data_IF_739240477332
#
_entry.id   IF_739240477332
#
_cell.length_a   1.000
_cell.length_b   1.000
_cell.length_c   1.000
_cell.angle_alpha   90.00
_cell.angle_beta   90.00
_cell.angle_gamma   90.00
#
_symmetry.space_group_name_H-M   'P 1'
#
loop_
_entity.id
_entity.type
_entity.pdbx_description
1 polymer ?
#
# COMPACT_ATOMS: atom_id res chain seq x y z
N UNK A 1 32.84 -45.26 44.95
CA UNK A 1 32.12 -46.51 45.19
C UNK A 1 31.23 -46.51 44.11
N UNK A 2 31.67 -47.70 42.97
CA UNK A 2 31.28 -48.71 42.84
C UNK A 2 30.03 -49.12 43.22
N UNK A 3 29.19 -49.72 42.19
CA UNK A 3 29.25 -51.26 42.57
C UNK A 3 28.39 -51.54 41.38
N UNK A 4 28.28 -53.13 40.76
CA UNK A 4 28.02 -53.54 39.67
C UNK A 4 27.76 -54.34 40.32
N UNK A 5 26.66 -55.37 39.41
CA UNK A 5 26.20 -56.79 39.48
C UNK A 5 25.30 -56.99 38.33
N UNK A 6 25.26 -57.64 36.85
CA UNK A 6 25.49 -58.70 36.69
C UNK A 6 24.49 -60.02 37.50
N UNK A 7 23.29 -60.66 36.59
CA UNK A 7 24.35 -61.85 36.16
C UNK A 7 22.99 -62.66 35.30
N UNK A 8 23.35 -63.49 34.45
CA UNK A 8 23.15 -64.78 33.74
C UNK A 8 21.64 -64.89 33.63
N UNK A 9 20.84 -65.42 32.48
CA UNK A 9 20.86 -66.49 32.10
C UNK A 9 20.09 -68.18 32.26
N UNK A 10 19.22 -68.09 31.30
CA UNK A 10 18.27 -69.60 30.58
C UNK A 10 17.43 -70.18 31.78
N UNK A 11 16.44 -71.17 31.58
CA UNK A 11 15.90 -71.41 29.96
C UNK A 11 14.77 -72.05 30.24
N UNK A 12 13.51 -71.94 28.99
CA UNK A 12 12.95 -73.14 28.53
C UNK A 12 11.26 -73.20 29.25
N UNK A 13 10.23 -72.65 28.39
CA UNK A 13 9.28 -73.54 28.02
C UNK A 13 7.88 -73.23 26.96
N UNK A 14 8.00 -74.12 25.71
CA UNK A 14 6.69 -74.13 24.90
C UNK A 14 5.69 -73.78 25.27
N UNK A 15 4.87 -72.98 24.71
CA UNK A 15 3.16 -73.27 24.38
C UNK A 15 3.26 -72.81 23.05
N UNK A 16 2.64 -73.56 21.98
CA UNK A 16 2.64 -73.39 20.74
C UNK A 16 1.00 -73.02 20.47
N UNK A 17 0.32 -72.15 20.40
CA UNK A 17 -1.10 -71.18 20.04
C UNK A 17 -0.42 -71.12 18.28
N UNK A 18 -0.54 -72.36 17.39
CA UNK A 18 -1.20 -71.87 16.13
C UNK A 18 -2.42 -71.32 16.42
N UNK A 19 -2.36 -69.86 15.74
CA UNK A 19 -3.38 -68.72 14.61
C UNK A 19 -3.26 -68.77 13.79
N UNK A 20 -3.79 -69.66 12.23
CA UNK A 20 -3.84 -69.95 11.19
C UNK A 20 -5.04 -68.22 11.29
N UNK A 21 -3.81 -67.74 10.53
CA UNK A 21 -4.79 -65.97 9.99
C UNK A 21 -4.21 -65.96 8.49
N UNK A 22 -5.00 -66.65 7.72
CA UNK A 22 -4.61 -66.76 6.23
C UNK A 22 -4.45 -64.92 5.88
N UNK A 23 -3.28 -64.12 6.01
CA UNK A 23 -2.68 -63.18 5.72
C UNK A 23 -2.02 -63.07 4.10
N UNK A 24 -3.21 -62.75 3.27
CA UNK A 24 -2.48 -63.05 1.18
C UNK A 24 -1.22 -62.34 1.48
N UNK A 25 -0.60 -62.49 1.58
CA UNK A 25 1.10 -61.64 1.47
C UNK A 25 1.30 -61.31 -0.02
N UNK A 26 0.84 -60.20 -0.46
CA UNK A 26 1.42 -59.79 -2.18
C UNK A 26 2.88 -58.67 -1.33
N UNK A 27 3.84 -60.03 -0.96
CA UNK A 27 4.60 -59.36 -0.95
C UNK A 27 4.83 -59.35 -2.39
N UNK A 28 5.35 -57.91 -2.84
CA UNK A 28 5.96 -57.31 -4.28
C UNK A 28 7.16 -58.02 -3.96
N UNK A 29 7.65 -58.94 -5.20
CA UNK A 29 9.21 -59.69 -5.05
C UNK A 29 10.57 -58.19 -4.95
N UNK A 30 11.62 -58.42 -4.08
CA UNK A 30 12.39 -57.85 -3.36
C UNK A 30 13.27 -57.10 -4.92
N UNK A 31 13.06 -57.74 -5.79
CA UNK A 31 13.48 -56.82 -7.00
C UNK A 31 12.92 -55.89 -7.79
N UNK A 32 11.48 -55.84 -7.13
CA UNK A 32 10.52 -54.86 -7.54
C UNK A 32 10.47 -53.67 -6.81
N UNK A 33 10.78 -54.21 -5.37
CA UNK A 33 10.82 -53.09 -4.77
C UNK A 33 12.48 -52.23 -4.78
N UNK A 34 13.38 -53.15 -4.81
CA UNK A 34 14.57 -52.45 -5.51
C UNK A 34 14.55 -51.09 -6.58
N UNK A 35 14.17 -52.04 -7.78
CA UNK A 35 13.90 -51.31 -8.92
C UNK A 35 12.98 -50.06 -8.85
N UNK A 36 11.85 -50.24 -7.63
CA UNK A 36 11.01 -49.21 -7.96
C UNK A 36 11.46 -47.93 -6.49
N UNK A 37 12.29 -48.32 -5.75
CA UNK A 37 13.22 -47.18 -5.03
C UNK A 37 14.49 -46.97 -5.92
N UNK A 38 15.05 -47.31 -6.44
CA UNK A 38 15.55 -46.82 -7.27
C UNK A 38 15.62 -45.74 -8.26
N UNK A 39 13.98 -46.53 -9.47
CA UNK A 39 13.44 -45.59 -10.18
C UNK A 39 13.17 -44.04 -9.21
N UNK A 40 12.49 -44.17 -8.00
CA UNK A 40 12.12 -43.03 -7.37
C UNK A 40 13.43 -42.59 -6.66
N UNK A 41 14.31 -43.12 -6.68
CA UNK A 41 15.67 -42.37 -6.33
C UNK A 41 16.19 -41.43 -7.36
N UNK A 42 15.80 -42.20 -8.54
CA UNK A 42 15.90 -41.61 -10.04
C UNK A 42 15.18 -40.14 -10.31
N UNK A 43 13.83 -40.88 -10.12
CA UNK A 43 12.83 -39.45 -10.44
C UNK A 43 13.36 -38.25 -9.32
N UNK A 44 13.22 -38.88 -8.14
CA UNK A 44 13.89 -37.90 -6.97
C UNK A 44 15.08 -36.95 -7.72
N UNK A 45 15.88 -37.74 -7.79
CA UNK A 45 17.22 -36.90 -8.04
C UNK A 45 17.43 -35.86 -9.79
N UNK A 46 16.53 -36.85 -10.33
CA UNK A 46 16.15 -35.75 -11.64
C UNK A 46 15.17 -34.41 -11.54
N UNK A 47 14.02 -34.72 -10.54
CA UNK A 47 13.10 -33.63 -10.35
C UNK A 47 13.82 -32.80 -8.86
N UNK A 48 14.34 -33.18 -8.17
CA UNK A 48 14.82 -32.34 -6.76
C UNK A 48 16.22 -31.43 -7.13
N UNK A 49 15.38 -30.39 -7.83
CA UNK A 49 16.60 -29.35 -7.26
C UNK A 49 16.12 -28.74 -6.08
N UNK A 50 16.93 -28.27 -5.32
CA UNK A 50 17.05 -27.85 -4.04
C UNK A 50 16.20 -26.03 -4.48
N UNK A 51 16.01 -25.84 -5.56
CA UNK A 51 15.69 -24.87 -6.21
C UNK A 51 13.68 -24.51 -7.08
N UNK A 52 13.27 -25.92 -6.67
CA UNK A 52 11.89 -26.38 -6.75
C UNK A 52 11.30 -26.83 -5.74
N UNK A 53 10.71 -25.39 -5.19
CA UNK A 53 9.85 -25.37 -4.14
C UNK A 53 8.74 -25.30 -4.57
N UNK A 54 7.63 -25.79 -3.78
CA UNK A 54 6.46 -25.53 -4.39
C UNK A 54 5.88 -24.19 -4.96
N UNK A 55 6.26 -23.17 -4.41
CA UNK A 55 6.38 -21.45 -4.84
C UNK A 55 6.78 -21.45 -6.50
N UNK A 56 7.55 -22.37 -6.50
CA UNK A 56 8.35 -22.32 -8.51
C UNK A 56 7.24 -23.06 -9.11
N UNK A 57 6.57 -23.93 -8.41
CA UNK A 57 5.49 -24.86 -9.23
C UNK A 57 4.35 -23.98 -9.67
N UNK A 58 3.55 -23.32 -8.50
CA UNK A 58 2.71 -22.19 -8.51
C UNK A 58 2.86 -20.94 -9.82
N UNK A 59 4.19 -20.67 -9.23
CA UNK A 59 4.63 -19.15 -10.32
C UNK A 59 4.34 -19.82 -11.66
N UNK A 60 5.11 -21.14 -12.04
CA UNK A 60 5.07 -21.13 -14.05
C UNK A 60 3.82 -21.67 -13.81
N UNK A 61 2.35 -22.19 -13.30
CA UNK A 61 1.50 -22.64 -13.59
C UNK A 61 0.47 -20.77 -13.32
N UNK A 62 0.52 -20.12 -13.18
CA UNK A 62 0.10 -18.90 -12.84
C UNK A 62 0.56 -18.23 -13.76
N UNK A 63 1.29 -18.24 -14.55
CA UNK A 63 2.51 -17.32 -15.39
C UNK A 63 1.19 -16.27 -16.81
N UNK A 64 0.76 -17.36 -17.22
CA UNK A 64 -0.47 -16.54 -18.02
C UNK A 64 -1.52 -16.01 -17.25
N UNK A 65 -1.69 -16.64 -16.15
CA UNK A 65 -2.96 -15.55 -15.22
C UNK A 65 -1.90 -14.06 -14.85
N UNK A 66 -1.30 -13.97 -14.73
CA UNK A 66 0.00 -13.00 -14.34
C UNK A 66 0.16 -12.30 -15.69
N UNK A 67 0.46 -12.57 -16.33
CA UNK A 67 -0.04 -11.79 -18.00
C UNK A 67 -0.70 -10.54 -18.49
N UNK A 68 -1.92 -11.88 -18.26
CA UNK A 68 -3.35 -11.24 -18.21
C UNK A 68 -3.53 -9.86 -17.83
N UNK A 69 -3.41 -10.23 -16.32
CA UNK A 69 -3.44 -9.32 -14.62
C UNK A 69 -2.68 -8.39 -15.14
N UNK A 70 -1.35 -8.55 -15.33
CA UNK A 70 -0.59 -7.29 -15.80
C UNK A 70 -0.75 -6.48 -16.49
N UNK A 71 -1.73 -7.10 -18.00
CA UNK A 71 -2.25 -6.50 -19.14
C UNK A 71 -3.28 -5.34 -19.15
N UNK A 72 -4.09 -6.10 -17.82
CA UNK A 72 -5.17 -5.24 -17.95
C UNK A 72 -5.08 -4.17 -16.71
N UNK A 73 -4.45 -4.55 -15.79
CA UNK A 73 -3.42 -3.78 -14.77
C UNK A 73 -2.70 -2.15 -15.42
N UNK A 74 -2.28 -2.28 -16.54
CA UNK A 74 -2.02 -0.94 -17.37
C UNK A 74 -2.93 -0.35 -18.11
N UNK A 75 -3.66 -1.37 -18.56
CA UNK A 75 -5.00 -0.59 -19.40
C UNK A 75 -5.91 0.69 -17.98
N UNK A 76 -6.08 0.05 -17.23
CA UNK A 76 -6.67 0.45 -15.87
C UNK A 76 -5.74 1.29 -15.09
N UNK A 77 -4.70 1.23 -15.26
CA UNK A 77 -4.05 2.51 -14.97
C UNK A 77 -4.14 4.14 -15.63
N UNK A 78 -4.87 4.46 -16.63
CA UNK A 78 -4.99 5.22 -17.28
C UNK A 78 -6.46 6.17 -16.50
N UNK A 79 -7.36 4.69 -16.59
CA UNK A 79 -8.38 4.66 -16.04
C UNK A 79 -8.38 5.41 -14.24
N UNK A 80 -7.72 4.64 -13.95
CA UNK A 80 -7.31 5.08 -12.64
C UNK A 80 -6.76 6.76 -11.84
N UNK A 81 -5.56 7.24 -13.30
CA UNK A 81 -5.20 8.56 -13.05
C UNK A 81 -6.50 9.27 -13.86
N UNK A 82 -7.12 9.52 -14.47
CA UNK A 82 -8.23 10.12 -14.47
C UNK A 82 -9.27 10.44 -13.19
N UNK A 83 -9.72 9.42 -13.06
CA UNK A 83 -10.36 9.06 -11.43
C UNK A 83 -9.42 9.74 -11.02
N UNK A 84 -8.58 10.31 -10.41
CA UNK A 84 -8.00 11.33 -9.68
C UNK A 84 -7.92 12.51 -10.01
N UNK A 85 -7.79 12.61 -11.13
CA UNK A 85 -8.23 14.05 -11.69
C UNK A 85 -9.41 14.44 -11.90
N UNK A 86 -10.18 13.94 -11.67
CA UNK A 86 -11.84 14.09 -11.60
C UNK A 86 -12.43 14.39 -10.23
N UNK A 87 -11.67 13.03 -9.42
CA UNK A 87 -12.34 13.45 -8.31
C UNK A 87 -11.64 14.67 -7.47
N UNK A 88 -10.52 15.33 -7.95
CA UNK A 88 -9.19 16.36 -7.01
C UNK A 88 -10.21 17.30 -7.45
N UNK A 89 -10.41 17.57 -8.82
CA UNK A 89 -10.80 19.22 -9.44
C UNK A 89 -12.66 18.93 -9.40
N UNK A 90 -13.47 18.15 -8.81
CA UNK A 90 -14.49 18.07 -8.30
C UNK A 90 -14.70 19.18 -6.85
N UNK A 91 -13.42 18.52 -6.24
CA UNK A 91 -13.33 18.62 -4.91
C UNK A 91 -12.86 20.44 -4.76
N UNK A 92 -11.92 20.56 -6.08
CA UNK A 92 -11.36 21.98 -6.08
C UNK A 92 -12.36 22.88 -6.90
N UNK A 93 -13.31 22.62 -7.70
CA UNK A 93 -14.52 23.54 -7.96
C UNK A 93 -16.13 23.55 -6.89
N UNK A 94 -15.82 22.67 -5.82
CA UNK A 94 -16.35 23.32 -4.73
C UNK A 94 -15.98 23.90 -4.05
N UNK A 95 -14.67 23.98 -3.64
CA UNK A 95 -13.91 24.73 -2.80
C UNK A 95 -14.00 26.11 -3.50
N UNK A 96 -13.54 26.37 -4.83
CA UNK A 96 -13.70 27.42 -5.14
C UNK A 96 -14.77 28.31 -5.65
N UNK A 97 -15.91 27.38 -5.97
CA UNK A 97 -17.47 27.92 -6.51
C UNK A 97 -18.39 27.94 -5.02
N UNK A 98 -18.28 27.61 -4.89
CA UNK A 98 -19.08 27.03 -3.12
C UNK A 98 -18.18 27.67 -2.06
N UNK A 99 -17.34 27.67 -1.33
CA UNK A 99 -17.15 27.37 -0.16
C UNK A 99 -16.18 28.97 -0.08
N UNK A 100 -15.50 29.22 -0.98
CA UNK A 100 -14.90 30.50 -1.29
C UNK A 100 -15.53 31.94 -1.23
N UNK A 101 -16.71 32.14 -1.86
CA UNK A 101 -17.82 33.03 -1.94
C UNK A 101 -18.65 32.90 -0.30
N UNK A 102 -18.72 31.37 0.07
CA UNK A 102 -19.33 31.53 1.76
C UNK A 102 -18.43 32.28 2.64
N UNK A 103 -17.14 31.82 2.74
CA UNK A 103 -15.84 32.37 3.88
C UNK A 103 -15.79 33.43 3.35
N UNK A 104 -15.33 34.27 2.27
CA UNK A 104 -15.92 35.90 1.96
C UNK A 104 -16.56 36.58 3.07
N UNK A 105 -17.77 36.30 2.96
CA UNK A 105 -19.32 36.74 3.85
C UNK A 105 -18.90 36.27 5.25
N UNK A 106 -18.63 35.34 5.78
CA UNK A 106 -19.07 34.91 7.02
C UNK A 106 -17.64 34.85 8.02
N UNK A 107 -16.51 34.99 7.24
CA UNK A 107 -15.53 34.85 8.14
C UNK A 107 -14.70 36.10 8.34
N UNK A 108 -13.91 36.35 9.40
CA UNK A 108 -13.02 37.21 10.07
C UNK A 108 -12.27 37.42 8.96
N UNK A 109 -11.43 38.56 8.50
CA UNK A 109 -10.16 39.15 7.45
C UNK A 109 -9.10 37.85 7.47
N UNK A 110 -8.47 37.42 8.99
CA UNK A 110 -7.38 36.70 9.21
C UNK A 110 -7.68 35.12 8.95
N UNK A 111 -9.02 34.69 9.36
CA UNK A 111 -9.25 33.72 9.15
C UNK A 111 -9.53 33.36 7.31
N UNK A 112 -10.18 34.21 6.35
CA UNK A 112 -10.26 34.61 5.03
C UNK A 112 -8.75 34.28 4.36
N UNK A 113 -7.72 34.91 5.38
CA UNK A 113 -6.10 34.77 4.65
C UNK A 113 -5.93 33.51 4.88
N UNK A 114 -5.93 32.82 5.96
CA UNK A 114 -5.62 31.71 6.18
C UNK A 114 -6.46 30.64 5.39
N UNK A 115 -7.24 30.30 5.01
CA UNK A 115 -8.11 29.76 4.14
C UNK A 115 -7.27 29.64 2.97
N UNK A 116 -7.26 31.02 2.61
CA UNK A 116 -6.68 31.17 1.19
C UNK A 116 -5.08 30.44 0.82
N UNK A 117 -4.24 31.32 1.74
CA UNK A 117 -3.17 30.96 1.99
C UNK A 117 -2.82 29.18 1.83
N UNK A 118 -3.31 28.67 2.96
CA UNK A 118 -3.32 27.39 2.96
C UNK A 118 -3.74 26.78 1.70
N UNK A 119 -4.88 26.66 1.55
CA UNK A 119 -5.53 26.44 0.30
C UNK A 119 -4.95 26.23 -0.84
N UNK A 120 -4.28 26.98 -0.91
CA UNK A 120 -3.61 27.69 -2.79
C UNK A 120 -2.05 26.82 -2.51
N UNK A 121 -1.34 27.28 -1.26
CA UNK A 121 0.06 26.16 -1.06
C UNK A 121 -0.22 24.68 -0.86
N UNK A 122 -1.56 24.22 -0.42
CA UNK A 122 -1.69 22.74 -0.45
C UNK A 122 -2.59 22.20 -1.85
N UNK A 123 -2.76 23.07 -2.69
CA UNK A 123 -3.51 22.78 -3.80
C UNK A 123 -1.71 22.66 -5.05
N UNK A 124 -1.06 23.35 -5.04
CA UNK A 124 0.32 23.42 -5.28
C UNK A 124 1.12 22.31 -4.69
N UNK A 125 1.10 21.98 -3.59
CA UNK A 125 1.67 20.79 -3.28
C UNK A 125 1.26 19.77 -4.05
N UNK A 126 -0.23 19.26 -3.64
CA UNK A 126 -0.91 18.37 -4.79
C UNK A 126 -0.61 18.36 -5.91
N UNK A 127 -1.02 19.32 -6.90
CA UNK A 127 -1.05 19.15 -8.30
C UNK A 127 0.72 18.97 -8.80
N UNK A 128 1.75 19.74 -7.91
CA UNK A 128 3.42 19.33 -8.30
C UNK A 128 3.42 17.90 -8.21
N UNK A 129 3.26 17.41 -6.50
CA UNK A 129 4.02 16.22 -6.62
C UNK A 129 3.30 15.03 -7.42
N UNK A 130 2.16 15.40 -7.48
CA UNK A 130 1.26 13.71 -8.39
C UNK A 130 1.65 14.11 -9.96
N UNK A 131 2.02 15.41 -10.61
CA UNK A 131 2.59 15.27 -11.84
C UNK A 131 3.56 14.76 -11.78
N UNK A 132 4.59 15.30 -10.75
CA UNK A 132 6.32 14.26 -10.74
C UNK A 132 5.95 13.11 -10.21
N UNK A 133 4.90 12.35 -9.91
CA UNK A 133 4.88 11.67 -9.33
C UNK A 133 4.62 10.47 -10.87
N UNK A 134 3.94 10.96 -11.60
CA UNK A 134 3.41 10.59 -12.95
C UNK A 134 4.33 10.23 -14.21
N UNK A 135 4.74 11.68 -14.14
CA UNK A 135 5.79 12.16 -15.89
C UNK A 135 7.41 11.55 -15.21
N UNK A 136 7.61 11.41 -13.59
CA UNK A 136 9.02 11.46 -13.58
C UNK A 136 9.15 9.43 -13.55
N UNK A 137 10.55 9.08 -14.66
CA UNK A 137 10.95 7.91 -14.61
C UNK A 137 11.35 7.34 -13.26
N UNK A 138 11.18 5.92 -12.70
CA UNK A 138 11.27 5.52 -11.71
C UNK A 138 12.66 5.11 -11.66
N UNK A 139 13.49 5.23 -12.76
CA UNK A 139 14.82 5.01 -13.14
C UNK A 139 14.96 3.03 -13.79
N UNK A 140 15.83 3.20 -14.30
CA UNK A 140 15.92 1.67 -14.54
C UNK A 140 17.75 1.78 -14.82
N UNK A 141 18.40 0.37 -14.13
CA UNK A 141 19.39 0.32 -14.61
C UNK A 141 19.91 -0.25 -15.98
N UNK A 142 21.22 0.71 -16.35
CA UNK A 142 21.56 0.43 -17.57
C UNK A 142 21.65 -0.66 -18.32
N UNK A 143 21.82 -0.81 -19.78
CA UNK A 143 21.16 -2.19 -20.67
C UNK A 143 22.94 -2.60 -20.61
N UNK A 144 23.84 -1.64 -21.12
CA UNK A 144 25.41 -2.07 -20.92
C UNK A 144 25.78 -2.49 -19.91
N UNK A 145 26.87 -3.27 -19.82
CA UNK A 145 27.83 -3.68 -18.95
C UNK A 145 28.56 -2.92 -18.70
N UNK A 146 27.92 -1.70 -17.15
CA UNK A 146 28.79 -0.92 -16.51
C UNK A 146 29.34 -2.10 -15.59
N UNK A 147 30.31 -1.64 -15.11
CA UNK A 147 31.24 -2.01 -13.76
C UNK A 147 30.39 -1.94 -12.46
N UNK A 148 29.13 -1.92 -12.35
CA UNK A 148 28.62 -1.56 -11.10
C UNK A 148 28.41 -2.55 -10.59
N UNK A 149 28.27 -2.86 -9.18
CA UNK A 149 28.36 -4.08 -8.16
C UNK A 149 26.52 -4.49 -8.60
N UNK A 150 26.30 -5.62 -8.95
CA UNK A 150 25.02 -6.26 -8.86
C UNK A 150 24.88 -7.64 -7.94
N UNK A 151 23.76 -7.98 -7.73
CA UNK A 151 23.14 -8.70 -6.82
C UNK A 151 22.97 -9.92 -7.05
N UNK A 152 22.08 -10.02 -8.35
CA UNK A 152 21.51 -11.06 -9.55
C UNK A 152 21.24 -10.85 -10.84
N UNK A 153 21.24 -11.70 -11.48
CA UNK A 153 20.90 -11.30 -12.83
C UNK A 153 18.97 -11.13 -12.97
N UNK A 154 18.43 -10.40 -13.65
CA UNK A 154 17.34 -10.14 -14.41
C UNK A 154 16.80 -11.71 -14.92
N UNK A 155 16.12 -12.34 -14.80
CA UNK A 155 15.59 -13.49 -16.05
C UNK A 155 14.76 -13.24 -16.90
N UNK A 156 13.75 -12.37 -16.85
CA UNK A 156 13.18 -11.50 -17.91
C UNK A 156 14.04 -10.74 -18.51
N UNK A 157 14.98 -9.80 -17.85
CA UNK A 157 15.31 -8.52 -19.00
C UNK A 157 16.70 -8.83 -19.31
N UNK A 158 16.80 -10.27 -18.56
CA UNK A 158 18.96 -10.85 -19.08
C UNK A 158 19.85 -9.47 -18.34
N UNK A 159 19.17 -8.65 -17.69
CA UNK A 159 20.53 -7.53 -17.18
C UNK A 159 20.84 -7.96 -15.70
N UNK A 160 22.16 -7.63 -15.59
CA UNK A 160 22.38 -7.37 -14.00
C UNK A 160 22.13 -6.65 -13.26
N UNK A 161 21.39 -7.16 -11.65
CA UNK A 161 20.35 -6.71 -11.16
C UNK A 161 21.84 -5.26 -10.36
N UNK A 162 21.83 -3.98 -9.96
CA UNK A 162 22.06 -3.11 -9.15
C UNK A 162 21.50 -3.93 -7.70
N UNK A 163 22.12 -4.11 -6.59
CA UNK A 163 21.21 -3.91 -5.30
C UNK A 163 19.55 -3.22 -5.26
N UNK A 164 18.76 -3.53 -3.86
CA UNK A 164 17.89 -2.56 -4.34
C UNK A 164 16.34 -2.95 -5.61
N UNK A 165 17.01 -3.62 -6.92
CA UNK A 165 16.35 -3.46 -7.96
C UNK A 165 15.53 -4.57 -8.19
N UNK A 166 14.17 -4.54 -8.73
CA UNK A 166 13.15 -5.15 -8.98
C UNK A 166 12.69 -5.60 -10.43
N UNK A 167 12.27 -6.56 -11.11
CA UNK A 167 11.67 -6.92 -12.11
C UNK A 167 10.08 -6.15 -12.06
N UNK A 168 9.53 -5.04 -12.44
CA UNK A 168 7.93 -4.86 -12.78
C UNK A 168 7.31 -5.61 -13.66
N UNK A 169 6.57 -6.61 -13.39
CA UNK A 169 5.69 -7.48 -14.80
C UNK A 169 5.09 -6.40 -15.50
N UNK A 170 4.29 -5.48 -14.96
CA UNK A 170 2.83 -4.70 -16.04
C UNK A 170 4.03 -3.52 -16.35
N UNK A 171 5.37 -2.88 -15.75
CA UNK A 171 5.64 -2.02 -16.83
C UNK A 171 7.17 -3.03 -17.74
N UNK A 172 7.87 -4.41 -16.98
CA UNK A 172 7.91 -4.98 -18.36
C UNK A 172 9.42 -4.50 -18.38
N UNK A 173 9.85 -4.36 -17.11
CA UNK A 173 11.58 -3.54 -16.47
C UNK A 173 12.15 -3.34 -15.22
N UNK A 174 13.02 -3.45 -15.13
CA UNK A 174 13.91 -3.31 -14.06
C UNK A 174 13.97 -1.91 -13.72
N UNK A 175 13.42 -1.81 -12.26
CA UNK A 175 12.94 -0.75 -11.84
C UNK A 175 13.66 -0.05 -10.22
N UNK A 176 15.15 0.90 -9.96
CA UNK A 176 15.62 0.85 -9.24
C UNK A 176 15.16 0.85 -8.24
N UNK A 177 15.70 0.36 -6.77
CA UNK A 177 14.88 0.86 -5.50
C UNK A 177 13.40 0.94 -5.60
N UNK A 178 12.95 -0.33 -6.44
CA UNK A 178 11.69 -0.29 -6.53
C UNK A 178 10.86 -0.42 -5.13
N UNK A 179 10.00 0.13 -5.02
CA UNK A 179 8.64 0.17 -4.18
C UNK A 179 7.63 -0.95 -4.09
N UNK A 180 6.60 -0.37 -5.14
CA UNK A 180 5.59 -1.41 -5.94
C UNK A 180 5.26 -0.09 -7.19
N UNK A 181 4.54 -1.27 -8.21
CA UNK A 181 3.75 -0.26 -8.97
C UNK A 181 2.16 0.08 -9.08
N UNK A 182 2.12 1.39 -9.33
CA UNK A 182 1.00 2.14 -8.44
C UNK A 182 0.32 2.48 -9.65
N UNK A 183 -0.74 1.88 -10.14
CA UNK A 183 -2.41 2.28 -10.81
C UNK A 183 -2.37 3.54 -10.82
N UNK A 184 -3.02 4.24 -9.94
CA UNK A 184 -3.09 5.45 -9.40
C UNK A 184 -2.11 6.35 -10.27
N UNK A 185 -0.84 6.15 -10.69
CA UNK A 185 0.17 6.96 -10.94
C UNK A 185 0.25 6.38 -12.56
N UNK A 186 -0.30 5.30 -13.25
CA UNK A 186 0.48 4.62 -13.98
C UNK A 186 1.49 4.32 -14.49
N UNK A 187 2.19 4.36 -13.24
CA UNK A 187 3.68 4.20 -13.38
C UNK A 187 4.29 3.42 -11.97
N UNK A 188 5.73 2.89 -11.82
CA UNK A 188 6.04 2.46 -11.20
C UNK A 188 6.70 3.44 -10.04
N UNK A 189 6.78 3.09 -8.68
CA UNK A 189 7.28 3.77 -7.64
C UNK A 189 8.75 3.34 -7.40
N UNK A 190 9.93 3.89 -7.63
CA UNK A 190 11.15 4.01 -7.70
C UNK A 190 12.25 4.58 -7.37
N UNK A 191 13.55 4.67 -7.48
CA UNK A 191 14.08 5.51 -6.70
C UNK A 191 14.34 6.74 -7.24
N UNK A 192 13.63 7.44 -8.35
CA UNK A 192 13.77 9.07 -8.57
C UNK A 192 12.64 9.34 -8.50
N UNK A 193 11.28 8.73 -8.14
CA UNK A 193 9.81 9.29 -8.05
C UNK A 193 9.32 8.94 -6.66
N UNK A 194 10.07 8.52 -6.07
CA UNK A 194 9.55 7.57 -4.52
C UNK A 194 9.10 8.40 -3.64
N UNK A 195 10.08 9.47 -3.40
CA UNK A 195 9.86 11.28 -2.73
C UNK A 195 8.06 11.85 -3.36
N UNK A 196 8.00 12.04 -4.61
CA UNK A 196 7.25 12.63 -5.24
C UNK A 196 5.89 11.99 -4.99
N UNK A 197 6.06 10.65 -4.59
CA UNK A 197 4.90 10.08 -4.73
C UNK A 197 4.44 10.12 -3.44
N UNK A 198 5.38 10.06 -2.15
CA UNK A 198 4.98 9.88 -0.58
C UNK A 198 4.74 11.36 -0.49
N UNK A 199 5.14 12.74 -0.93
CA UNK A 199 4.75 13.85 -0.46
C UNK A 199 3.35 14.30 -1.12
N UNK A 200 3.49 13.55 -2.54
CA UNK A 200 1.66 13.68 -2.89
C UNK A 200 0.67 13.01 -1.95
N UNK A 201 0.79 11.64 -1.59
CA UNK A 201 0.35 11.30 -0.26
C UNK A 201 0.08 12.47 0.82
N UNK A 202 1.11 13.07 1.16
CA UNK A 202 1.04 13.36 2.58
C UNK A 202 -0.21 14.53 1.94
N UNK A 203 0.32 15.54 1.36
CA UNK A 203 -0.33 16.82 0.86
C UNK A 203 -1.90 16.80 0.42
N UNK A 204 -1.95 15.65 -0.06
CA UNK A 204 -3.45 15.16 -0.72
C UNK A 204 -4.01 14.34 1.32
N UNK A 205 -3.83 13.47 1.94
CA UNK A 205 -4.19 13.42 3.20
C UNK A 205 -4.47 14.41 3.94
N UNK A 206 -3.31 15.22 4.01
CA UNK A 206 -3.54 16.79 4.82
C UNK A 206 -4.38 17.45 4.37
N UNK A 207 -4.88 17.82 2.94
CA UNK A 207 -6.04 18.42 2.31
C UNK A 207 -7.18 18.12 2.54
N UNK A 208 -7.23 16.23 2.36
CA UNK A 208 -8.49 15.82 2.81
C UNK A 208 -8.81 15.87 4.15
N UNK A 209 -8.51 16.04 5.30
CA UNK A 209 -8.23 15.86 6.58
C UNK A 209 -8.50 17.46 7.06
N UNK A 210 -7.52 18.81 5.82
CA UNK A 210 -7.90 19.53 6.32
C UNK A 210 -9.74 20.38 6.08
N UNK A 211 -10.30 19.99 4.93
CA UNK A 211 -11.24 19.78 4.15
C UNK A 211 -12.47 19.66 5.28
N UNK A 212 -12.13 17.88 5.63
CA UNK A 212 -13.22 17.48 6.36
C UNK A 212 -13.50 17.99 7.68
N UNK A 213 -11.94 18.59 8.60
CA UNK A 213 -12.33 19.12 9.71
C UNK A 213 -12.89 20.98 9.16
N UNK A 214 -12.82 21.28 8.72
CA UNK A 214 -13.33 23.55 8.09
C UNK A 214 -14.49 22.89 7.63
N UNK A 215 -14.94 21.55 6.60
CA UNK A 215 -16.14 21.58 6.50
C UNK A 215 -17.07 20.71 7.37
N UNK A 216 -16.76 20.30 8.42
CA UNK A 216 -17.80 19.55 9.82
C UNK A 216 -19.13 19.86 9.60
N UNK A 217 -18.86 21.57 10.06
CA UNK A 217 -20.14 22.22 10.40
C UNK A 217 -20.98 22.95 9.35
N UNK A 218 -20.57 23.48 8.38
CA UNK A 218 -21.11 23.11 6.90
C UNK A 218 -22.21 21.26 6.31
N UNK A 219 -21.45 20.14 7.02
CA UNK A 219 -22.19 19.08 6.32
C UNK A 219 -23.40 18.87 7.36
N UNK A 220 -23.15 19.44 8.62
CA UNK A 220 -23.99 19.20 9.95
C UNK A 220 -25.48 19.86 9.22
N UNK A 221 -25.04 21.05 8.75
CA UNK A 221 -26.17 22.14 8.31
C UNK A 221 -27.19 21.74 7.41
N UNK A 222 -25.79 21.09 6.23
CA UNK A 222 -26.61 20.55 4.66
C UNK A 222 -26.97 19.23 4.95
N UNK A 223 -26.62 18.39 6.34
CA UNK A 223 -27.42 17.13 5.61
C UNK A 223 -29.20 17.36 6.67
N UNK A 224 -29.06 18.32 8.11
CA UNK A 224 -30.14 18.30 8.26
C UNK A 224 -31.02 19.31 7.57
N UNK A 225 -30.83 20.25 6.84
CA UNK A 225 -31.34 21.10 5.34
C UNK A 225 -32.01 19.98 4.48
N UNK A 226 -31.52 18.76 4.34
CA UNK A 226 -31.94 18.01 2.96
C UNK A 226 -32.64 17.00 3.73
N UNK A 227 -32.55 16.54 5.27
CA UNK A 227 -32.97 15.53 6.07
C UNK A 227 -34.90 16.24 6.27
N UNK A 228 -34.78 17.50 6.43
CA UNK A 228 -36.04 18.27 6.66
C UNK A 228 -37.04 18.43 5.17
N UNK A 229 -36.01 18.69 4.14
CA UNK A 229 -36.61 18.83 2.76
C UNK A 229 -37.50 17.16 2.66
N UNK A 230 -36.64 16.28 2.95
CA UNK A 230 -37.30 14.86 2.38
C UNK A 230 -38.38 14.39 3.34
N UNK A 231 -37.97 14.59 4.24
CA UNK A 231 -39.50 14.73 5.75
C UNK A 231 -40.71 15.85 5.50
N UNK A 232 -40.49 16.61 4.60
CA UNK A 232 -41.79 17.43 4.32
C UNK A 232 -42.35 17.14 3.10
N UNK A 233 -42.01 15.63 2.44
CA UNK A 233 -42.75 15.13 1.16
C UNK A 233 -44.05 14.49 1.73
N UNK A 234 -45.20 15.42 1.42
CA UNK A 234 -46.67 14.60 1.60
C UNK A 234 -46.49 13.14 0.80
N UNK A 235 -46.24 11.84 1.83
CA UNK A 235 -46.41 10.42 1.82
C UNK A 235 -46.80 9.90 0.26
N UNK A 236 -45.44 9.72 0.16
CA UNK A 236 -45.43 8.31 -0.69
C UNK A 236 -44.90 7.16 0.07
N UNK A 237 -45.23 6.09 1.11
CA UNK A 237 -44.97 5.28 1.80
C UNK A 237 -43.13 4.48 0.87
N UNK A 238 -42.25 4.68 1.43
CA UNK A 238 -41.17 3.84 1.18
C UNK A 238 -41.06 3.04 1.86
N UNK A 239 -41.41 1.81 2.12
CA UNK A 239 -41.89 0.49 2.39
C UNK A 239 -40.21 0.11 2.65
N UNK A 240 -39.70 0.34 3.94
CA UNK A 240 -38.80 0.08 4.39
C UNK A 240 -38.11 0.62 5.81
N UNK A 241 -38.47 -0.10 7.03
CA UNK A 241 -38.59 -0.23 8.28
C UNK A 241 -39.32 1.63 8.99
N UNK A 242 -40.46 0.91 9.32
CA UNK A 242 -40.99 1.88 10.26
C UNK A 242 -42.46 1.96 10.70
N UNK A 243 -42.89 0.42 10.85
CA UNK A 243 -44.50 0.06 11.12
C UNK A 243 -44.25 0.57 12.70
N UNK A 244 -44.64 1.64 13.20
CA UNK A 244 -45.28 1.80 14.04
C UNK A 244 -45.52 3.77 14.49
N UNK A 245 -46.33 4.41 13.05
CA UNK A 245 -47.28 5.43 13.42
C UNK A 245 -48.54 5.55 12.75
N UNK A 246 -49.24 5.44 13.75
CA UNK A 246 -50.72 4.99 13.20
C UNK A 246 -51.69 4.92 14.15
N UNK A 247 -51.86 6.00 15.15
CA UNK A 247 -53.02 6.57 16.07
C UNK A 247 -52.77 7.53 16.55
N UNK A 248 -53.03 8.75 15.50
CA UNK A 248 -53.18 10.12 16.07
C UNK A 248 -54.87 10.41 15.94
N UNK A 249 -55.46 11.03 16.71
CA UNK A 249 -56.94 10.87 16.23
C UNK A 249 -57.16 12.39 15.13
N UNK A 250 -58.08 12.42 14.31
CA UNK A 250 -58.29 13.52 13.37
C UNK A 250 -58.70 14.71 14.32
N UNK A 251 -57.96 15.83 14.51
CA UNK A 251 -58.31 17.25 14.98
C UNK A 251 -56.76 18.17 15.26
N UNK A 252 -56.26 17.96 14.58
CA UNK A 252 -54.81 19.23 14.78
C UNK A 252 -54.71 19.77 13.34
N UNK A 253 -55.45 20.89 12.65
CA UNK A 253 -55.01 21.65 11.57
C UNK A 253 -53.78 22.30 12.05
N UNK A 254 -52.83 21.98 11.90
CA UNK A 254 -51.54 22.53 12.28
C UNK A 254 -51.43 23.49 11.26
N UNK A 255 -51.89 24.63 11.08
CA UNK A 255 -51.03 25.58 10.00
C UNK A 255 -49.49 26.09 9.59
N UNK A 256 -49.46 24.61 9.56
CA UNK A 256 -47.52 24.91 8.79
C UNK A 256 -47.74 25.54 7.72
N UNK A 257 -47.65 26.93 8.08
CA UNK A 257 -46.60 27.96 6.69
C UNK A 257 -45.72 26.96 5.93
N UNK A 258 -46.28 26.61 4.82
CA UNK A 258 -45.36 25.69 3.55
C UNK A 258 -44.02 26.24 3.94
N UNK A 259 -42.90 26.16 3.78
CA UNK A 259 -41.49 26.33 3.89
C UNK A 259 -41.18 26.85 2.58
N UNK A 260 -40.72 27.92 2.06
CA UNK A 260 -40.87 28.81 1.11
C UNK A 260 -39.82 27.85 -0.12
N UNK A 261 -40.23 27.13 -1.27
CA UNK A 261 -39.79 26.17 -2.21
C UNK A 261 -38.26 26.00 -2.23
N UNK A 262 -37.63 25.79 -1.68
CA UNK A 262 -35.76 25.63 -2.06
C UNK A 262 -35.54 25.67 -3.19
N UNK A 263 -34.97 26.82 -3.79
CA UNK A 263 -34.22 26.70 -5.42
C UNK A 263 -33.49 25.33 -5.41
N UNK A 264 -33.70 24.73 -6.94
CA UNK A 264 -32.81 24.03 -6.78
C UNK A 264 -31.12 24.08 -6.36
N UNK A 265 -31.03 25.55 -7.25
CA UNK A 265 -29.60 25.79 -6.39
C UNK A 265 -29.19 25.49 -5.48
N UNK A 266 -30.13 25.71 -4.51
CA UNK A 266 -29.99 25.59 -2.94
C UNK A 266 -29.91 23.92 -2.61
N UNK A 267 -30.60 23.05 -3.24
CA UNK A 267 -30.37 21.70 -2.96
C UNK A 267 -29.02 21.12 -3.90
N UNK A 268 -28.92 21.72 -4.78
CA UNK A 268 -27.53 21.15 -5.68
C UNK A 268 -26.34 21.39 -4.56
N UNK A 269 -26.08 22.76 -3.82
CA UNK A 269 -24.98 23.65 -2.87
C UNK A 269 -25.19 22.33 -1.35
N UNK A 270 -26.10 22.34 -1.06
CA UNK A 270 -26.10 21.49 0.14
C UNK A 270 -25.23 19.92 -0.28
N UNK A 271 -26.09 19.36 -1.18
CA UNK A 271 -25.53 17.91 -1.83
C UNK A 271 -24.25 18.13 -2.17
N UNK A 272 -23.86 18.99 -2.99
CA UNK A 272 -22.41 19.36 -3.24
C UNK A 272 -21.08 19.31 -1.67
N UNK A 273 -21.91 19.80 -0.68
CA UNK A 273 -21.02 20.18 0.50
C UNK A 273 -21.44 18.95 1.57
N UNK A 274 -21.83 18.29 1.14
CA UNK A 274 -22.35 16.73 1.73
C UNK A 274 -21.44 15.95 1.03
N UNK A 275 -21.10 15.80 -0.27
CA UNK A 275 -20.10 14.97 -1.49
C UNK A 275 -19.21 15.43 -1.32
N UNK A 276 -18.76 16.10 -1.00
CA UNK A 276 -17.51 17.03 -0.77
C UNK A 276 -16.57 16.57 0.86
N UNK A 277 -17.39 16.58 1.61
CA UNK A 277 -17.10 16.47 3.35
C UNK A 277 -16.96 14.84 3.00
N UNK A 278 -18.43 13.75 2.44
CA UNK A 278 -17.89 12.55 2.55
C UNK A 278 -16.86 11.74 1.71
N UNK A 279 -16.48 12.51 0.80
CA UNK A 279 -15.14 11.98 -0.18
C UNK A 279 -13.90 12.35 0.65
N UNK A 280 -13.85 13.75 1.22
CA UNK A 280 -12.89 14.11 1.54
C UNK A 280 -12.11 12.94 2.91
N UNK A 281 -13.30 12.70 3.45
CA UNK A 281 -13.18 12.06 5.23
C UNK A 281 -12.52 10.58 4.82
N UNK A 282 -13.23 9.77 3.55
CA UNK A 282 -13.28 8.59 3.89
C UNK A 282 -11.56 8.52 2.62
N UNK A 283 -11.01 9.68 2.29
CA UNK A 283 -9.93 9.46 1.48
C UNK A 283 -9.20 9.66 2.02
N UNK A 284 -9.14 10.30 3.32
CA UNK A 284 -8.80 11.10 4.93
C UNK A 284 -7.98 9.91 5.34
N UNK A 285 -8.89 8.59 5.59
CA UNK A 285 -8.55 7.80 6.39
C UNK A 285 -7.81 6.58 5.59
N UNK A 286 -8.53 6.48 4.36
CA UNK A 286 -7.49 5.35 3.52
C UNK A 286 -6.35 5.49 3.19
N UNK A 287 -6.22 7.10 2.67
CA UNK A 287 -4.97 7.77 2.20
C UNK A 287 -3.80 8.08 3.33
N UNK A 288 -4.24 8.66 4.33
CA UNK A 288 -4.10 8.58 5.38
C UNK A 288 -3.20 7.29 6.30
N UNK A 289 -4.03 5.85 6.20
CA UNK A 289 -3.48 5.10 6.50
C UNK A 289 -2.35 4.20 5.61
N UNK A 290 -2.63 4.62 4.28
CA UNK A 290 -1.36 4.16 3.72
C UNK A 290 -0.36 4.95 3.60
N UNK A 291 -0.43 6.30 3.66
CA UNK A 291 0.70 7.56 3.92
C UNK A 291 1.61 6.55 5.10
N UNK A 292 0.76 6.77 6.04
CA UNK A 292 1.85 6.11 7.76
C UNK A 292 2.12 5.17 7.57
N UNK A 293 1.75 4.15 6.47
CA UNK A 293 2.76 2.56 6.33
C UNK A 293 4.32 3.15 5.66
N UNK A 294 4.02 3.75 4.43
CA UNK A 294 5.17 4.39 3.96
C UNK A 294 5.61 5.33 4.92
N UNK A 295 5.39 6.22 5.63
CA UNK A 295 6.59 6.88 6.64
C UNK A 295 6.85 6.11 7.73
N UNK A 296 6.62 4.68 8.08
CA UNK A 296 7.60 3.39 8.82
C UNK A 296 7.93 2.73 7.94
N UNK A 297 8.11 2.17 6.84
CA UNK A 297 9.22 2.10 5.81
C UNK A 297 10.35 2.58 5.55
N UNK A 298 9.78 3.92 5.11
CA UNK A 298 11.07 5.24 5.34
C UNK A 298 11.67 5.58 6.57
N UNK A 299 11.39 5.52 7.26
CA UNK A 299 11.54 5.45 8.92
C UNK A 299 12.66 4.00 9.19
N UNK A 300 12.18 2.98 8.41
CA UNK A 300 13.38 2.21 8.92
C UNK A 300 14.44 1.59 7.40
N UNK A 301 14.48 2.59 6.58
CA UNK A 301 14.92 2.37 5.41
C UNK A 301 14.89 1.41 4.36
N UNK A 302 13.42 0.94 4.40
CA UNK A 302 13.09 -0.16 3.64
C UNK A 302 12.13 0.34 2.42
N UNK A 303 12.02 -0.19 1.22
CA UNK A 303 10.50 -0.31 0.10
C UNK A 303 9.60 -1.28 1.06
N UNK A 304 8.61 -1.08 0.24
CA UNK A 304 7.11 -2.26 0.30
C UNK A 304 8.27 -3.82 0.11
N UNK A 305 8.58 -3.73 -0.89
CA UNK A 305 9.27 -4.68 -1.60
C UNK A 305 10.54 -5.40 -0.21
N UNK A 306 11.58 -4.53 -0.17
CA UNK A 306 12.23 -5.10 1.08
C UNK A 306 11.56 -5.69 2.05
N UNK A 307 10.55 -4.84 2.75
CA UNK A 307 9.93 -5.01 3.68
C UNK A 307 10.04 -6.98 4.25
N UNK A 308 9.41 -7.01 2.90
CA UNK A 308 9.01 -8.84 2.94
C UNK A 308 10.27 -9.63 2.78
N UNK A 309 11.44 -9.27 1.96
CA UNK A 309 12.49 -9.73 2.16
C UNK A 309 13.08 -9.70 2.96
N UNK A 310 13.67 -8.69 4.38
CA UNK A 310 14.16 -8.97 5.15
C UNK A 310 13.42 -9.55 6.27
N UNK A 311 12.05 -9.62 6.75
CA UNK A 311 10.57 -10.18 6.98
C UNK A 311 11.12 -11.58 6.98
N UNK A 312 11.60 -12.25 6.03
CA UNK A 312 11.74 -13.71 5.65
C UNK A 312 13.59 -13.66 5.76
N UNK A 313 14.36 -12.59 5.47
CA UNK A 313 15.97 -12.85 6.44
C UNK A 313 15.93 -12.92 7.87
N UNK A 314 15.06 -12.29 8.27
CA UNK A 314 15.52 -11.98 9.79
C UNK A 314 14.45 -13.09 10.58
N UNK A 315 13.71 -13.87 10.21
CA UNK A 315 13.17 -15.26 10.41
C UNK A 315 14.43 -16.23 10.12
N UNK A 316 15.11 -16.61 8.99
CA UNK A 316 15.91 -16.81 8.79
C UNK A 316 17.33 -17.06 9.46
N UNK A 317 18.10 -15.35 9.74
CA UNK A 317 18.66 -15.31 11.05
C UNK A 317 18.46 -15.49 12.28
N UNK A 318 17.30 -15.65 12.94
CA UNK A 318 16.54 -16.27 14.19
C UNK A 318 17.02 -17.51 14.13
N UNK A 319 16.00 -17.83 13.18
CA UNK A 319 16.56 -19.85 13.69
C UNK A 319 17.79 -20.08 13.49
N UNK A 320 18.79 -19.34 12.87
CA UNK A 320 20.12 -19.46 13.65
C UNK A 320 21.16 -18.75 14.34
N UNK A 321 20.44 -18.32 15.71
CA UNK A 321 20.62 -17.96 16.65
C UNK A 321 21.38 -16.56 16.30
N UNK A 322 21.04 -15.73 15.47
CA UNK A 322 21.39 -14.49 14.92
C UNK A 322 20.90 -13.16 15.30
N UNK A 323 21.27 -12.02 14.90
CA UNK A 323 19.96 -10.95 14.81
C UNK A 323 20.59 -10.15 13.56
N UNK A 324 19.32 -10.61 12.90
CA UNK A 324 19.38 -9.69 11.44
C UNK A 324 19.48 -8.16 11.14
N UNK A 325 20.78 -7.11 10.77
CA UNK A 325 20.10 -5.87 10.86
C UNK A 325 19.86 -5.40 9.31
N UNK A 326 19.09 -4.26 8.70
CA UNK A 326 18.81 -3.91 7.74
C UNK A 326 20.13 -3.36 7.44
N UNK A 327 20.87 -3.75 6.03
CA UNK A 327 22.15 -2.93 5.58
C UNK A 327 21.52 -1.62 5.18
N UNK A 328 20.40 -1.21 4.77
CA UNK A 328 20.02 0.36 4.64
C UNK A 328 19.48 0.96 5.41
N UNK A 329 19.50 0.85 6.76
CA UNK A 329 19.05 1.76 7.80
C UNK A 329 20.18 2.77 8.41
N UNK A 330 19.93 3.87 8.23
CA UNK A 330 20.91 4.55 8.98
C UNK A 330 20.19 5.36 10.24
N UNK A 331 19.00 4.88 10.87
CA UNK A 331 18.05 5.50 11.84
C UNK A 331 17.29 6.17 11.26
N UNK A 332 16.22 6.56 12.55
CA UNK A 332 15.00 6.90 11.61
C UNK A 332 15.36 8.41 10.90
N UNK A 333 15.68 9.55 11.67
CA UNK A 333 15.98 10.90 11.52
C UNK A 333 17.06 11.07 9.96
N UNK A 334 17.88 10.03 9.82
CA UNK A 334 18.75 9.91 8.91
C UNK A 334 18.02 9.29 7.78
N UNK A 335 17.23 8.18 7.86
CA UNK A 335 16.51 7.39 6.68
C UNK A 335 15.50 8.92 5.63
N UNK A 336 14.90 9.55 6.78
CA UNK A 336 14.24 10.82 6.39
C UNK A 336 14.97 11.53 5.69
N UNK A 337 16.00 12.16 5.90
CA UNK A 337 16.93 13.27 5.34
C UNK A 337 17.40 12.32 3.98
N UNK A 338 17.87 11.61 3.89
CA UNK A 338 18.19 10.36 2.80
C UNK A 338 16.99 10.42 1.83
N UNK A 339 15.99 10.07 2.33
CA UNK A 339 14.31 9.91 1.57
C UNK A 339 14.55 11.61 1.01
N UNK A 340 14.04 12.36 1.58
CA UNK A 340 13.50 13.81 1.36
C UNK A 340 15.10 14.52 0.87
N UNK A 341 15.65 13.96 0.70
CA UNK A 341 17.34 14.91 -0.04
C UNK A 341 17.56 16.13 0.87
N UNK A 342 17.77 16.24 1.87
CA UNK A 342 17.79 17.00 3.40
C UNK A 342 19.44 17.15 3.56
N UNK A 343 20.00 17.92 3.10
CA UNK A 343 21.75 17.72 3.65
C UNK A 343 22.14 19.09 4.52
N UNK A 344 21.11 20.02 4.63
CA UNK A 344 21.11 21.31 5.00
C UNK A 344 19.85 21.57 5.87
N UNK A 345 19.48 22.62 6.93
CA UNK A 345 18.47 23.06 7.42
C UNK A 345 17.56 24.12 6.76
N UNK A 346 18.15 24.70 6.02
CA UNK A 346 17.25 25.66 4.79
C UNK A 346 16.82 24.58 4.06
N UNK A 347 17.27 22.72 3.82
CA UNK A 347 16.33 22.81 2.92
C UNK A 347 15.04 21.85 2.97
N UNK A 348 14.75 21.72 4.38
CA UNK A 348 13.92 21.68 5.25
C UNK A 348 12.01 22.51 4.43
N UNK A 349 12.90 23.80 4.26
CA UNK A 349 11.78 24.36 3.28
C UNK A 349 11.99 24.73 2.12
N UNK A 350 12.98 24.28 1.54
CA UNK A 350 13.24 24.43 -0.45
C UNK A 350 13.11 22.74 -0.98
N UNK A 351 12.87 21.80 -0.17
CA UNK A 351 13.19 20.35 -0.59
C UNK A 351 11.93 19.77 -0.02
N UNK A 352 11.07 20.38 1.00
CA UNK A 352 9.87 19.69 1.77
C UNK A 352 8.45 20.45 1.74
N UNK A 353 8.64 21.65 2.28
CA UNK A 353 7.70 22.48 2.24
C UNK A 353 7.13 23.24 0.92
N UNK A 354 8.03 23.50 -0.19
CA UNK A 354 7.74 24.00 -1.48
C UNK A 354 8.00 23.21 -2.18
N UNK A 355 6.89 23.27 -3.19
CA UNK A 355 7.32 22.37 -4.52
C UNK A 355 8.94 22.48 -5.29
N UNK A 356 9.45 20.99 -5.02
CA UNK A 356 11.12 20.94 -5.29
C UNK A 356 11.35 19.93 -6.38
N UNK A 357 11.75 20.15 -7.69
CA UNK A 357 11.98 19.01 -8.48
C UNK A 357 13.41 18.68 -8.72
N UNK A 358 14.06 18.47 -7.23
CA UNK A 358 15.74 18.06 -6.82
C UNK A 358 15.22 16.35 -7.08
N UNK A 359 16.66 16.13 -7.79
CA UNK A 359 16.73 14.38 -7.99
C UNK A 359 17.67 14.09 -6.46
N UNK A 360 16.68 12.51 -5.62
CA UNK A 360 17.60 11.80 -4.64
C UNK A 360 18.78 12.19 -5.06
N UNK A 361 19.68 11.71 -3.62
CA UNK A 361 20.75 11.27 -3.78
C UNK A 361 20.93 10.49 -3.57
N UNK A 362 22.32 9.93 -5.18
CA UNK A 362 22.97 8.85 -5.63
C UNK A 362 22.00 8.51 -7.30
N UNK A 363 22.90 7.88 -8.13
CA UNK A 363 21.99 7.13 -9.14
C UNK A 363 21.07 6.18 -9.03
N UNK A 364 21.13 5.38 -7.47
CA UNK A 364 20.45 4.59 -7.64
C UNK A 364 20.90 2.84 -8.12
N UNK A 365 22.30 3.08 -8.46
CA UNK A 365 22.65 1.84 -8.73
C UNK A 365 24.00 1.20 -7.70
N UNK A 366 24.25 2.41 -6.99
CA UNK A 366 25.41 1.90 -5.86
C UNK A 366 24.86 2.44 -4.53
N UNK A 367 24.74 1.89 -3.58
CA UNK A 367 23.80 2.29 -2.19
C UNK A 367 25.33 2.26 -0.84
N UNK A 368 25.25 3.44 -0.25
CA UNK A 368 26.28 3.01 1.08
C UNK A 368 25.67 1.93 1.97
N UNK A 369 26.25 1.24 2.38
CA UNK A 369 25.75 -0.12 3.02
C UNK A 369 25.99 0.04 4.96
N UNK A 370 25.67 0.18 6.08
CA UNK A 370 25.88 0.41 7.15
C UNK A 370 26.85 -0.77 7.49
N UNK A 371 28.18 0.22 7.87
CA UNK A 371 28.71 0.75 9.04
C UNK A 371 29.18 1.83 8.55
N UNK A 372 28.74 2.55 7.90
CA UNK A 372 29.73 4.45 7.70
C UNK A 372 29.32 5.23 8.48
N UNK A 373 30.26 5.52 9.48
CA UNK A 373 29.89 6.46 10.55
C UNK A 373 30.25 7.93 10.11
N UNK A 374 28.73 8.41 9.98
CA UNK A 374 28.96 10.25 10.91
C UNK A 374 27.71 10.03 10.36
N UNK A 375 27.04 11.23 11.57
CA UNK A 375 25.93 11.91 11.27
C UNK A 375 26.21 13.06 10.20
N UNK A 376 24.95 13.12 9.17
CA UNK A 376 24.82 14.02 8.18
C UNK A 376 24.87 15.20 8.70
N UNK A 377 24.69 15.32 9.71
CA UNK A 377 24.77 16.70 10.53
C UNK A 377 25.12 16.57 12.02
N UNK A 378 25.69 17.09 12.44
CA UNK A 378 26.79 17.27 14.19
C UNK A 378 25.31 18.49 14.57
N UNK A 379 24.47 17.86 15.47
CA UNK A 379 23.59 18.49 16.44
C UNK A 379 23.95 19.60 16.80
#
# INVERSE_FOLDING_TARGET
>A
MRWCSSSMLHPLRCVRVRSCARRGKNTVPLWIREVWAYMRLLVQSLYFSSLTDSDVVFDSVFEPVFWTVDYVTRWFGTVFVCLVVILTGSILAIAYLILLPMIFRTYTPLWIAWHVCYGHWNMVMIIFHYYKAITTSPGSPPTEKNGSPFVAVCKKCIIPKPARTHHCGICNRCILKMDHHCPWLNNCVGHFNHRYFFSFCVALAVGCVYCSISGRNLFIEAYNAIEHLDGEKPGVPVTGMGVLIGLLPPGQTTYQTAAPPHTFKEKLIHKSIIYMWVLTSTVAVALGSLTLWHAVLISRGETSIERHINSKERNRVVKRGGVYRNPFNHGRLNNWKIFLGVEKTSHWLTRVLLPSGHAPPGDGLKWDVFPVKKDLIPV
#
